data_IF_917527755450
#
_entry.id   IF_917527755450
#
_cell.length_a   1.000
_cell.length_b   1.000
_cell.length_c   1.000
_cell.angle_alpha   90.00
_cell.angle_beta   90.00
_cell.angle_gamma   90.00
#
_symmetry.space_group_name_H-M   'P 1'
#
loop_
_entity.id
_entity.type
_entity.pdbx_description
1 polymer ?
#
# COMPACT_ATOMS: atom_id res chain seq x y z
N UNK A 1 -6.99 -10.33 0.25
CA UNK A 1 -6.84 -9.88 -1.10
C UNK A 1 -5.71 -9.32 -1.25
N UNK A 2 -4.55 -10.18 -2.08
CA UNK A 2 -3.73 -9.77 -3.14
C UNK A 2 -4.16 -9.06 -4.33
N UNK A 3 -3.88 -7.48 -4.65
CA UNK A 3 -4.04 -7.08 -5.83
C UNK A 3 -2.88 -7.44 -6.78
N UNK A 4 -3.05 -7.66 -7.91
CA UNK A 4 -2.59 -7.35 -9.00
C UNK A 4 -0.95 -6.99 -8.85
N UNK A 5 0.14 -7.41 -9.15
CA UNK A 5 1.46 -6.49 -8.77
C UNK A 5 1.24 -5.36 -10.25
N UNK A 6 1.35 -4.07 -9.61
CA UNK A 6 1.96 -2.86 -10.53
C UNK A 6 3.45 -2.76 -10.44
N UNK A 7 3.54 -2.62 -11.80
CA UNK A 7 5.21 -2.24 -12.38
C UNK A 7 5.38 -1.04 -12.37
N UNK A 8 6.67 -0.02 -11.17
CA UNK A 8 6.99 0.67 -11.50
C UNK A 8 8.11 1.09 -11.45
N UNK A 9 8.79 1.66 -12.09
CA UNK A 9 10.60 1.71 -12.35
C UNK A 9 11.17 0.18 -12.52
N UNK A 10 10.53 -0.67 -13.05
CA UNK A 10 11.29 -1.90 -12.50
C UNK A 10 11.13 -2.42 -11.14
N UNK A 11 10.34 -1.19 -10.36
CA UNK A 11 9.96 -2.14 -9.00
C UNK A 11 8.80 -3.31 -8.69
N UNK A 12 8.79 -3.92 -8.42
CA UNK A 12 7.20 -4.65 -8.67
C UNK A 12 6.49 -4.29 -6.88
N UNK A 13 5.28 -3.31 -6.94
CA UNK A 13 4.63 -2.94 -5.97
C UNK A 13 3.46 -3.81 -6.12
N UNK A 14 2.90 -4.79 -5.20
CA UNK A 14 1.72 -5.60 -4.73
C UNK A 14 1.26 -5.14 -3.27
N UNK A 15 -0.06 -4.96 -3.24
CA UNK A 15 -0.66 -4.52 -2.39
C UNK A 15 -1.68 -5.52 -1.86
N UNK A 16 -1.51 -5.95 -0.73
CA UNK A 16 -2.25 -7.05 0.39
C UNK A 16 -3.15 -6.75 1.53
N UNK A 17 -4.51 -6.32 0.78
CA UNK A 17 -5.56 -5.86 1.74
C UNK A 17 -6.09 -6.97 2.68
N UNK A 18 -6.05 -6.61 3.88
CA UNK A 18 -6.64 -7.54 5.09
C UNK A 18 -7.68 -7.07 5.59
N UNK A 19 -8.85 -7.55 5.51
CA UNK A 19 -10.52 -6.90 6.23
C UNK A 19 -10.31 -7.32 7.77
N UNK A 20 -10.57 -6.27 8.31
CA UNK A 20 -10.88 -6.29 9.83
C UNK A 20 -12.38 -5.89 9.80
N UNK A 21 -12.78 -6.36 11.27
CA UNK A 21 -14.56 -5.80 11.71
C UNK A 21 -14.79 -4.04 11.75
N UNK A 22 -13.82 -3.59 11.60
CA UNK A 22 -14.52 -1.80 11.17
C UNK A 22 -13.40 -1.89 10.33
N UNK A 23 -12.40 -1.75 9.40
CA UNK A 23 -11.76 -1.44 8.23
C UNK A 23 -10.95 -2.09 7.38
N UNK A 24 -10.34 -1.60 6.44
CA UNK A 24 -9.45 -2.30 5.83
C UNK A 24 -7.87 -2.32 5.92
N UNK A 25 -6.57 -2.81 6.41
CA UNK A 25 -6.12 -2.63 6.50
C UNK A 25 -4.89 -3.45 5.31
N UNK A 26 -3.57 -2.61 4.59
CA UNK A 26 -3.02 -2.65 3.64
C UNK A 26 -1.25 -2.73 4.11
N UNK A 27 -0.88 -3.82 3.64
CA UNK A 27 0.18 -3.91 3.70
C UNK A 27 0.83 -3.71 2.19
N UNK A 28 2.11 -3.07 1.99
CA UNK A 28 2.32 -3.24 0.22
C UNK A 28 3.73 -4.02 0.40
N UNK A 29 3.66 -5.14 -0.17
CA UNK A 29 5.10 -5.89 -0.85
C UNK A 29 5.68 -5.27 -1.85
N UNK A 30 7.20 -4.68 -2.01
CA UNK A 30 7.64 -4.27 -2.97
C UNK A 30 8.93 -5.34 -3.07
N UNK A 31 8.96 -5.94 -4.42
CA UNK A 31 9.84 -6.07 -5.33
C UNK A 31 10.80 -5.04 -5.72
N UNK A 32 12.46 -5.05 -5.33
CA UNK A 32 13.13 -4.51 -5.91
C UNK A 32 13.69 -5.31 -7.63
N UNK A 33 14.35 -4.36 -8.68
CA UNK A 33 15.07 -4.86 -9.43
C UNK A 33 15.47 -5.89 -9.69
N UNK A 34 16.43 -6.21 -8.45
CA UNK A 34 17.71 -7.10 -8.33
C UNK A 34 16.45 -8.33 -7.47
N UNK A 35 15.06 -8.41 -7.85
CA UNK A 35 14.34 -9.73 -6.94
C UNK A 35 14.82 -9.50 -5.40
N UNK A 36 14.97 -8.28 -4.89
CA UNK A 36 14.91 -8.57 -3.49
C UNK A 36 13.13 -8.22 -2.97
N UNK A 37 12.44 -8.60 -2.29
CA UNK A 37 11.26 -8.42 -1.54
C UNK A 37 11.45 -7.91 -0.46
N UNK A 38 10.09 -7.00 -0.12
CA UNK A 38 10.37 -6.54 1.42
C UNK A 38 8.55 -6.39 1.29
N UNK A 39 8.48 -6.38 2.83
CA UNK A 39 6.99 -5.90 3.30
C UNK A 39 6.88 -4.64 3.95
N UNK A 40 5.72 -3.58 3.58
CA UNK A 40 6.12 -2.67 4.28
C UNK A 40 4.38 -2.38 4.59
N UNK A 41 4.06 -2.28 6.00
CA UNK A 41 2.62 -1.86 6.87
C UNK A 41 2.91 -2.64 8.04
N UNK A 42 1.48 -2.71 8.67
CA UNK A 42 0.53 -2.11 8.24
C UNK A 42 0.59 -0.39 7.99
N UNK A 43 0.11 0.05 6.77
CA UNK A 43 0.17 1.23 6.21
C UNK A 43 -1.00 2.56 6.42
N UNK A 44 -1.82 1.85 7.05
CA UNK A 44 -2.94 2.51 7.43
C UNK A 44 -4.50 1.45 7.33
N UNK A 45 -5.33 2.13 7.60
CA UNK A 45 -6.61 1.53 7.94
C UNK A 45 -7.65 2.60 7.08
N UNK A 46 -8.41 2.35 6.16
CA UNK A 46 -9.28 2.55 5.10
C UNK A 46 -10.34 1.90 5.11
N UNK A 47 -11.54 3.30 5.14
CA UNK A 47 -13.11 2.74 4.95
C UNK A 47 -13.35 1.18 3.52
N UNK A 48 -12.31 1.30 2.66
CA UNK A 48 -12.69 0.38 1.38
C UNK A 48 -11.44 -0.32 0.70
N UNK A 49 -11.15 -1.55 0.53
CA UNK A 49 -10.28 -3.00 -0.13
C UNK A 49 -9.67 -1.28 -1.07
N UNK A 50 -10.44 -0.86 -2.09
CA UNK A 50 -10.15 0.10 -3.33
C UNK A 50 -9.36 1.10 -2.72
N UNK A 51 -9.40 2.20 -1.53
CA UNK A 51 -8.54 3.34 -0.81
C UNK A 51 -7.30 2.53 -0.56
N UNK A 52 -7.28 1.18 0.33
CA UNK A 52 -6.34 0.88 0.84
C UNK A 52 -5.45 0.41 0.01
N UNK A 53 -5.86 -0.44 -1.58
CA UNK A 53 -5.00 -0.37 -2.42
C UNK A 53 -4.16 0.50 -3.35
N UNK A 54 -5.03 1.76 -3.78
CA UNK A 54 -4.22 2.84 -3.96
C UNK A 54 -3.68 3.63 -3.59
N UNK A 55 -3.54 3.55 -2.01
CA UNK A 55 -2.73 4.29 -1.22
C UNK A 55 -1.83 3.53 -1.02
N UNK A 56 -1.64 2.46 -1.22
CA UNK A 56 -0.18 1.81 -0.93
C UNK A 56 0.49 1.52 -2.16
N UNK A 57 -0.10 1.56 -3.70
CA UNK A 57 0.54 1.86 -4.44
C UNK A 57 1.16 3.51 -4.60
N UNK A 58 0.67 4.50 -3.61
CA UNK A 58 0.66 5.57 -4.06
C UNK A 58 2.32 5.57 -3.14
N UNK A 59 2.16 5.29 -2.07
CA UNK A 59 2.82 5.19 -1.06
C UNK A 59 4.21 4.38 -1.54
N UNK A 60 3.99 3.37 -2.40
CA UNK A 60 5.19 2.80 -3.42
C UNK A 60 6.13 3.38 -3.91
N UNK A 61 5.16 4.02 -5.07
CA UNK A 61 5.74 5.03 -6.08
C UNK A 61 7.21 6.14 -5.14
N UNK A 62 5.91 6.95 -4.35
CA UNK A 62 6.70 7.82 -3.15
C UNK A 62 8.00 7.42 -2.89
N UNK A 63 7.99 5.89 -2.24
CA UNK A 63 9.27 5.00 -1.51
C UNK A 63 10.43 5.04 -2.43
N UNK A 64 9.98 4.79 -3.46
CA UNK A 64 10.71 4.15 -5.22
C UNK A 64 11.68 5.52 -5.18
N UNK A 65 10.35 6.66 -5.73
CA UNK A 65 11.05 7.75 -5.77
C UNK A 65 11.69 8.86 -4.72
N UNK A 66 11.85 8.24 -3.79
CA UNK A 66 13.01 8.79 -2.32
C UNK A 66 12.22 9.78 -1.85
N UNK A 67 10.58 10.37 -2.24
CA UNK A 67 9.97 10.98 -2.04
C UNK A 67 9.44 10.75 0.11
N UNK A 68 8.86 11.96 0.59
CA UNK A 68 8.04 11.08 1.08
C UNK A 68 6.98 10.68 1.38
N UNK A 69 6.57 9.34 1.65
CA UNK A 69 5.03 8.84 1.46
C UNK A 69 4.23 9.83 1.42
N UNK A 70 2.68 9.69 1.42
CA UNK A 70 1.71 10.03 1.64
C UNK A 70 1.05 9.54 3.19
N UNK A 71 1.05 10.86 4.32
CA UNK A 71 0.35 10.35 5.42
C UNK A 71 -1.05 9.32 5.55
N UNK A 72 -1.02 8.70 5.89
CA UNK A 72 -1.78 7.75 6.02
C UNK A 72 -3.86 8.16 6.07
N UNK A 73 -4.07 8.54 4.95
CA UNK A 73 -5.33 9.66 5.08
C UNK A 73 -6.24 9.19 6.14
N UNK A 74 -6.42 9.89 6.84
CA UNK A 74 -7.15 10.45 7.95
C UNK A 74 -8.67 10.32 7.97
N UNK A 75 -9.18 9.26 7.19
CA UNK A 75 -10.48 9.26 6.56
C UNK A 75 -11.38 8.21 6.89
N UNK A 76 -11.37 8.24 8.41
CA UNK A 76 -12.62 7.15 9.15
C UNK A 76 -12.41 7.02 10.71
N UNK A 77 -11.97 8.47 11.22
CA UNK A 77 -12.51 8.73 12.50
C UNK A 77 -13.23 10.15 12.97
N UNK A 78 -14.23 9.58 12.56
CA UNK A 78 -15.26 10.74 12.50
C UNK A 78 -16.54 11.01 11.88
N UNK A 79 -17.56 9.60 11.83
CA UNK A 79 -18.89 10.71 12.14
C UNK A 79 -20.03 9.16 13.01
#
# INVERSE_FOLDING_TARGET
MDGTPVEYKGWGLTPIVSRTPDAFLVVLLVEKPNGIRRAMGPLGKFGSAAAACSFAIEYGKATVDGLPPPGPSQEAAGK
#
